data_IF_031319386297
#
_entry.id   IF_031319386297
#
_cell.length_a   1.000
_cell.length_b   1.000
_cell.length_c   1.000
_cell.angle_alpha   90.00
_cell.angle_beta   90.00
_cell.angle_gamma   90.00
#
_symmetry.space_group_name_H-M   'P 1'
#
loop_
_entity.id
_entity.type
_entity.pdbx_description
1 polymer ?
#
# COMPACT_ATOMS: atom_id res chain seq x y z
N UNK A 1 -6.55 -10.83 -29.82
CA UNK A 1 -6.03 -11.11 -28.81
C UNK A 1 -6.20 -12.87 -28.06
N UNK A 2 -7.09 -13.05 -28.48
CA UNK A 2 -7.77 -14.98 -27.71
C UNK A 2 -6.32 -15.95 -27.97
N UNK A 3 -6.14 -15.58 -29.93
CA UNK A 3 -4.79 -16.57 -29.87
C UNK A 3 -3.51 -16.61 -29.69
N UNK A 4 -3.17 -15.09 -29.35
CA UNK A 4 -2.24 -14.77 -28.21
C UNK A 4 -2.07 -15.37 -26.68
N UNK A 5 -3.07 -15.02 -25.95
CA UNK A 5 -3.29 -15.78 -24.40
C UNK A 5 -3.39 -17.20 -24.61
N UNK A 6 -3.80 -17.92 -25.65
CA UNK A 6 -4.02 -19.57 -25.95
C UNK A 6 -2.41 -19.88 -25.69
N UNK A 7 -1.68 -19.57 -25.77
CA UNK A 7 -0.21 -20.14 -26.00
C UNK A 7 0.65 -19.62 -24.55
N UNK A 8 0.17 -19.00 -23.79
CA UNK A 8 0.84 -17.80 -22.93
C UNK A 8 0.53 -18.96 -21.55
N UNK A 9 1.39 -19.24 -20.83
CA UNK A 9 1.29 -19.50 -19.26
C UNK A 9 1.80 -18.62 -18.46
N UNK A 10 1.70 -18.74 -17.33
CA UNK A 10 1.93 -17.59 -16.29
C UNK A 10 3.62 -17.47 -16.27
N UNK A 11 4.42 -18.73 -15.82
CA UNK A 11 5.78 -18.70 -16.12
C UNK A 11 6.41 -18.02 -17.51
N UNK A 12 5.94 -18.00 -18.42
CA UNK A 12 6.24 -17.78 -19.62
C UNK A 12 5.94 -16.00 -19.40
N UNK A 13 4.90 -15.80 -19.18
CA UNK A 13 4.30 -13.93 -18.70
C UNK A 13 5.76 -13.49 -17.42
N UNK A 14 5.84 -14.05 -16.61
CA UNK A 14 6.92 -13.96 -15.55
C UNK A 14 8.33 -13.44 -16.10
N UNK A 15 8.83 -15.27 -16.60
CA UNK A 15 10.13 -14.90 -17.76
C UNK A 15 10.27 -13.59 -18.57
N UNK A 16 9.07 -13.13 -19.35
CA UNK A 16 8.96 -11.69 -20.37
C UNK A 16 8.89 -10.49 -18.90
N UNK A 17 8.43 -10.57 -17.77
CA UNK A 17 8.30 -9.71 -16.99
C UNK A 17 9.71 -9.47 -16.20
N UNK A 18 10.67 -10.94 -15.92
CA UNK A 18 11.90 -11.11 -15.50
C UNK A 18 12.73 -10.12 -16.77
N UNK A 19 12.75 -10.53 -17.83
CA UNK A 19 13.84 -9.74 -18.45
C UNK A 19 13.56 -8.54 -18.93
N UNK A 20 12.47 -8.02 -19.20
CA UNK A 20 11.98 -6.71 -18.75
C UNK A 20 12.71 -5.92 -17.96
N UNK A 21 12.91 -6.35 -16.60
CA UNK A 21 13.44 -5.71 -14.86
C UNK A 21 15.07 -5.88 -15.40
N UNK A 22 14.95 -7.50 -15.91
CA UNK A 22 17.12 -7.01 -16.25
C UNK A 22 17.43 -6.10 -17.30
N UNK A 23 16.71 -5.52 -18.24
CA UNK A 23 17.22 -4.91 -19.35
C UNK A 23 17.01 -3.63 -18.67
N UNK A 24 15.90 -3.40 -17.90
CA UNK A 24 16.07 -1.76 -17.15
C UNK A 24 16.92 -1.14 -16.23
N UNK A 25 17.51 -2.96 -15.61
CA UNK A 25 18.59 -2.47 -14.90
C UNK A 25 19.98 -2.71 -15.31
N UNK A 26 20.16 -3.07 -16.04
CA UNK A 26 21.55 -2.93 -17.11
C UNK A 26 21.48 -1.24 -17.61
N UNK A 27 20.34 -1.39 -18.32
CA UNK A 27 20.26 0.52 -19.03
C UNK A 27 20.08 1.62 -17.83
N UNK A 28 19.53 0.86 -16.94
CA UNK A 28 20.04 1.82 -15.81
C UNK A 28 21.32 2.54 -15.33
N UNK A 29 22.03 0.94 -15.27
CA UNK A 29 23.37 1.46 -15.21
C UNK A 29 24.26 2.17 -16.04
N UNK A 30 23.84 1.53 -17.59
CA UNK A 30 24.54 2.47 -18.91
C UNK A 30 24.44 4.03 -18.76
N UNK A 31 23.02 4.57 -18.20
CA UNK A 31 22.20 5.51 -17.96
C UNK A 31 22.96 6.48 -17.07
N UNK A 32 23.51 5.79 -15.79
CA UNK A 32 23.77 6.50 -14.93
C UNK A 32 25.35 6.81 -15.13
N UNK A 33 26.41 5.62 -15.79
CA UNK A 33 27.46 5.67 -16.09
C UNK A 33 27.49 6.99 -17.11
N UNK A 34 26.83 7.26 -17.89
CA UNK A 34 27.34 7.80 -19.75
C UNK A 34 26.35 9.26 -19.69
N UNK A 35 25.16 9.56 -18.70
CA UNK A 35 23.81 10.54 -19.08
C UNK A 35 24.12 11.19 -17.90
N UNK A 36 23.66 12.92 -18.06
CA UNK A 36 23.88 13.94 -17.01
C UNK A 36 22.50 13.56 -15.98
N UNK A 37 21.31 13.04 -16.83
CA UNK A 37 20.35 12.81 -16.19
C UNK A 37 20.28 11.17 -15.92
N UNK A 38 20.20 10.70 -14.08
CA UNK A 38 20.35 9.96 -14.20
C UNK A 38 19.37 9.00 -13.80
N UNK A 39 18.97 7.62 -14.21
CA UNK A 39 18.17 6.47 -14.44
C UNK A 39 17.52 6.35 -12.76
N UNK A 40 18.90 6.43 -11.85
CA UNK A 40 18.58 6.42 -10.34
C UNK A 40 17.31 6.99 -9.69
N UNK A 41 16.97 6.62 -9.00
CA UNK A 41 15.99 7.67 -8.15
C UNK A 41 16.82 8.10 -7.43
N UNK A 42 16.39 9.36 -6.76
CA UNK A 42 17.05 10.02 -5.79
C UNK A 42 17.20 9.60 -4.17
N UNK A 43 15.28 8.78 -4.12
CA UNK A 43 15.24 8.22 -3.19
C UNK A 43 16.19 6.74 -2.80
N UNK A 44 16.67 6.53 -3.47
CA UNK A 44 17.74 5.24 -3.60
C UNK A 44 19.31 5.58 -3.56
N UNK A 45 19.31 6.79 -3.72
CA UNK A 45 20.36 7.11 -2.45
C UNK A 45 20.91 7.54 -1.61
N UNK A 46 19.41 8.43 -1.20
CA UNK A 46 18.83 8.87 0.40
C UNK A 46 18.95 7.21 1.01
N UNK A 47 18.24 6.15 0.61
CA UNK A 47 17.95 4.47 1.04
C UNK A 47 19.81 4.17 1.43
N UNK A 48 20.46 4.57 -0.11
CA UNK A 48 21.78 3.40 0.49
C UNK A 48 22.67 4.42 1.53
N UNK A 49 22.52 6.07 1.41
CA UNK A 49 23.32 6.40 2.79
C UNK A 49 22.97 6.29 3.74
N UNK A 50 21.76 5.88 4.02
CA UNK A 50 21.00 5.75 5.65
C UNK A 50 21.67 4.26 5.54
N UNK A 51 21.57 3.35 4.62
CA UNK A 51 22.51 2.48 5.17
C UNK A 51 23.65 2.02 5.55
N UNK A 52 24.44 2.74 5.15
CA UNK A 52 26.00 3.17 5.17
C UNK A 52 25.74 3.48 6.31
N UNK A 53 25.46 4.49 6.96
CA UNK A 53 25.23 4.83 8.30
C UNK A 53 24.94 4.07 9.13
N UNK A 54 24.33 2.79 8.94
CA UNK A 54 23.63 1.97 10.09
C UNK A 54 24.93 1.05 9.97
N UNK A 55 25.73 0.82 9.30
CA UNK A 55 26.77 0.08 9.02
C UNK A 55 28.32 0.66 9.52
N UNK A 56 28.30 1.75 9.61
CA UNK A 56 28.90 2.37 10.64
C UNK A 56 28.66 2.60 11.97
N UNK A 57 27.13 1.93 12.55
CA UNK A 57 27.04 1.99 13.55
C UNK A 57 26.16 3.57 14.23
N UNK A 58 26.22 4.23 13.49
CA UNK A 58 25.48 5.59 13.08
C UNK A 58 24.06 5.29 13.22
N UNK A 59 23.15 6.78 13.66
CA UNK A 59 22.11 6.55 12.78
C UNK A 59 21.58 6.53 11.54
N UNK A 60 20.61 6.10 10.78
CA UNK A 60 20.29 6.15 9.13
C UNK A 60 19.60 7.76 9.10
N UNK A 61 19.58 8.65 10.25
CA UNK A 61 18.66 10.04 9.52
C UNK A 61 19.70 10.88 10.10
N UNK A 62 20.62 10.42 9.97
CA UNK A 62 21.86 11.88 9.97
C UNK A 62 22.29 11.84 8.15
N UNK A 63 20.92 10.89 8.07
CA UNK A 63 20.85 11.24 6.18
C UNK A 63 19.46 12.58 6.48
N UNK A 64 19.55 13.64 6.40
CA UNK A 64 18.71 14.80 6.29
C UNK A 64 17.44 14.58 5.66
N UNK A 65 17.18 14.12 4.85
CA UNK A 65 15.98 13.29 4.05
C UNK A 65 15.39 11.86 4.21
N UNK A 66 16.00 11.31 4.76
CA UNK A 66 16.03 9.90 5.65
C UNK A 66 14.27 10.27 6.18
N UNK A 67 13.18 9.67 5.38
CA UNK A 67 12.04 9.91 5.99
C UNK A 67 11.35 8.53 5.94
N UNK A 68 12.13 7.39 6.83
CA UNK A 68 11.75 5.99 6.40
C UNK A 68 11.82 5.42 7.73
N UNK A 69 11.59 3.92 7.87
CA UNK A 69 11.63 3.58 8.89
C UNK A 69 13.10 2.41 8.95
N UNK A 70 13.86 2.65 9.47
CA UNK A 70 14.90 1.84 10.23
C UNK A 70 15.07 0.98 8.95
N UNK A 71 14.55 0.22 8.91
CA UNK A 71 14.40 -1.53 8.52
C UNK A 71 14.35 -1.56 7.23
N UNK A 72 14.32 -0.50 6.54
CA UNK A 72 14.25 -0.18 5.31
C UNK A 72 15.70 -0.04 4.77
N UNK A 73 16.48 0.35 5.49
CA UNK A 73 17.97 0.85 5.63
C UNK A 73 19.03 -0.15 5.92
N UNK A 74 17.90 -0.85 7.12
CA UNK A 74 18.97 -2.11 7.49
C UNK A 74 19.32 -3.10 6.02
N UNK A 75 17.80 -3.39 5.95
CA UNK A 75 17.48 -4.19 4.38
C UNK A 75 18.22 -3.85 3.46
N UNK A 76 18.83 -2.76 2.87
CA UNK A 76 19.53 -2.28 2.05
C UNK A 76 21.41 -2.05 2.59
N UNK A 77 21.96 -2.23 3.47
CA UNK A 77 23.33 -2.68 4.28
C UNK A 77 24.43 -3.49 2.87
N UNK A 78 23.12 -4.97 2.09
CA UNK A 78 24.13 -5.29 1.12
C UNK A 78 24.59 -4.38 -0.33
N UNK A 79 23.80 -3.12 -0.01
CA UNK A 79 24.40 -1.79 -1.48
C UNK A 79 25.82 -1.71 -0.70
N UNK A 80 26.01 -1.94 0.47
CA UNK A 80 27.20 -1.46 0.87
C UNK A 80 28.34 -2.50 0.93
N UNK A 81 27.92 -3.71 1.38
CA UNK A 81 29.28 -4.74 1.53
C UNK A 81 29.20 -5.66 0.51
N UNK A 82 28.50 -5.65 -0.51
CA UNK A 82 28.11 -6.80 -1.72
C UNK A 82 27.94 -6.29 -2.65
N UNK A 83 27.13 -5.43 -3.44
CA UNK A 83 26.88 -4.56 -4.71
C UNK A 83 26.03 -3.22 -4.33
N UNK A 84 26.09 -2.28 -5.17
CA UNK A 84 25.97 -0.91 -5.25
C UNK A 84 24.01 -0.95 -5.11
N UNK A 85 23.84 -2.01 -6.33
CA UNK A 85 22.33 -2.45 -6.97
C UNK A 85 21.40 -3.27 -6.70
N UNK A 86 22.14 -3.93 -5.44
CA UNK A 86 21.26 -4.83 -4.72
C UNK A 86 19.71 -4.54 -4.16
N UNK A 87 19.77 -3.50 -3.72
CA UNK A 87 18.33 -3.34 -3.59
C UNK A 87 17.18 -2.69 -4.61
N UNK A 88 17.99 -2.27 -5.94
CA UNK A 88 17.00 -2.05 -7.50
C UNK A 88 17.01 -4.01 -7.75
N UNK A 89 17.79 -4.66 -7.54
CA UNK A 89 17.16 -6.03 -7.78
C UNK A 89 16.49 -6.68 -7.05
N UNK A 90 16.21 -6.83 -5.63
CA UNK A 90 15.29 -6.05 -4.37
C UNK A 90 14.04 -6.42 -4.58
N UNK A 91 13.73 -4.85 -5.07
CA UNK A 91 12.65 -4.16 -5.69
C UNK A 91 11.72 -4.71 -6.91
N UNK A 92 12.95 -4.68 -7.95
CA UNK A 92 12.53 -5.71 -8.98
C UNK A 92 11.91 -7.25 -8.63
N UNK A 93 12.71 -7.84 -7.77
CA UNK A 93 12.38 -8.95 -7.35
C UNK A 93 10.80 -8.71 -6.53
N UNK A 94 10.76 -8.00 -5.96
CA UNK A 94 9.60 -7.58 -5.24
C UNK A 94 8.15 -7.90 -6.47
N UNK A 95 8.57 -7.05 -6.90
CA UNK A 95 7.54 -6.63 -8.37
C UNK A 95 7.07 -7.94 -8.85
N UNK A 96 7.56 -9.02 -9.10
CA UNK A 96 7.86 -10.39 -9.65
C UNK A 96 6.64 -10.89 -8.40
N UNK A 97 7.07 -10.93 -7.35
CA UNK A 97 6.27 -11.29 -5.76
C UNK A 97 4.85 -10.63 -6.14
N UNK A 98 4.57 -9.69 -6.54
CA UNK A 98 3.19 -9.07 -6.41
C UNK A 98 2.76 -9.69 -7.66
N UNK A 99 3.12 -10.11 -8.62
CA UNK A 99 2.21 -10.55 -9.73
C UNK A 99 1.80 -11.83 -9.42
N UNK A 100 2.64 -12.35 -8.61
CA UNK A 100 2.83 -13.89 -8.12
C UNK A 100 1.60 -14.02 -7.07
N UNK A 101 1.49 -12.95 -6.41
CA UNK A 101 0.53 -12.67 -5.05
C UNK A 101 -0.93 -12.22 -5.76
N UNK A 102 -1.11 -11.58 -6.98
CA UNK A 102 -1.74 -11.25 -8.04
C UNK A 102 -2.61 -12.36 -8.30
N UNK A 103 -1.51 -12.68 -9.38
CA UNK A 103 -2.16 -14.14 -9.83
C UNK A 103 -3.06 -15.42 -8.62
N UNK A 104 -2.08 -15.93 -7.61
CA UNK A 104 -3.03 -16.74 -6.60
C UNK A 104 -4.09 -15.84 -5.88
N UNK A 105 -4.39 -14.76 -5.86
CA UNK A 105 -5.44 -14.35 -5.28
C UNK A 105 -7.05 -14.30 -6.14
N UNK A 106 -6.50 -13.97 -7.51
CA UNK A 106 -7.24 -14.33 -8.84
C UNK A 106 -7.62 -15.66 -8.71
N UNK A 107 -6.74 -16.43 -8.93
CA UNK A 107 -6.93 -18.01 -8.83
C UNK A 107 -8.09 -18.81 -7.68
N UNK A 108 -7.49 -18.03 -6.09
CA UNK A 108 -8.32 -18.30 -4.95
C UNK A 108 -9.69 -17.90 -5.00
N UNK A 109 -9.41 -16.64 -5.71
CA UNK A 109 -11.18 -16.50 -6.08
C UNK A 109 -12.31 -17.41 -7.13
N UNK A 110 -11.20 -18.01 -7.50
CA UNK A 110 -12.46 -19.16 -8.68
C UNK A 110 -11.96 -18.75 -9.65
N UNK A 111 -10.97 -17.98 -10.23
CA UNK A 111 -10.65 -17.51 -11.45
C UNK A 111 -9.55 -18.67 -12.13
N UNK A 112 -10.21 -18.98 -13.41
CA UNK A 112 -9.40 -20.22 -14.50
C UNK A 112 -8.07 -19.52 -14.66
N UNK A 113 -6.80 -20.12 -14.37
CA UNK A 113 -5.20 -19.57 -14.43
C UNK A 113 -5.14 -18.96 -15.69
N UNK A 114 -5.87 -19.26 -16.77
CA UNK A 114 -5.57 -18.86 -17.92
C UNK A 114 -6.33 -17.59 -18.09
N UNK A 115 -7.13 -17.44 -17.35
CA UNK A 115 -8.16 -16.23 -17.92
C UNK A 115 -7.63 -15.04 -16.96
N UNK A 116 -7.01 -15.88 -15.74
CA UNK A 116 -6.04 -14.12 -15.01
C UNK A 116 -4.97 -14.03 -15.74
N UNK A 117 -4.06 -14.38 -16.48
CA UNK A 117 -3.09 -13.81 -17.24
C UNK A 117 -3.05 -12.56 -17.81
N UNK A 118 -4.01 -12.20 -18.31
CA UNK A 118 -4.35 -11.04 -18.60
C UNK A 118 -4.50 -9.38 -18.02
N UNK A 119 -5.23 -10.07 -16.59
CA UNK A 119 -4.62 -9.43 -15.56
C UNK A 119 -3.65 -9.26 -14.43
N UNK A 120 -2.90 -10.59 -14.57
CA UNK A 120 -1.51 -10.63 -14.14
C UNK A 120 -0.25 -9.62 -15.21
N UNK A 121 -0.84 -9.64 -16.56
CA UNK A 121 -0.11 -8.67 -17.17
C UNK A 121 0.06 -7.37 -17.03
N UNK A 122 -0.88 -6.93 -16.36
CA UNK A 122 -1.49 -5.36 -16.07
C UNK A 122 -0.51 -4.92 -14.86
N UNK A 123 0.14 -5.68 -14.47
CA UNK A 123 0.87 -5.60 -13.02
C UNK A 123 2.18 -5.82 -13.45
N UNK A 124 2.27 -7.24 -14.10
CA UNK A 124 3.97 -7.62 -14.66
C UNK A 124 4.52 -6.69 -15.79
N UNK A 125 3.66 -6.80 -16.71
CA UNK A 125 4.63 -6.10 -18.19
C UNK A 125 3.99 -4.42 -17.80
N UNK A 126 3.56 -3.64 -16.83
CA UNK A 126 3.65 -2.66 -17.09
C UNK A 126 4.41 -1.38 -16.87
N UNK A 127 5.24 -0.68 -17.81
CA UNK A 127 6.57 -0.02 -18.20
C UNK A 127 6.66 0.91 -16.40
N UNK A 128 5.46 1.50 -16.26
CA UNK A 128 5.59 2.07 -14.89
C UNK A 128 6.00 1.79 -13.40
N UNK A 129 5.33 0.24 -13.71
CA UNK A 129 6.18 -0.34 -12.42
C UNK A 129 7.11 -0.99 -12.69
N UNK A 130 7.47 -1.29 -13.39
CA UNK A 130 9.14 -2.06 -13.53
C UNK A 130 9.85 -0.58 -14.15
N UNK A 131 9.59 0.56 -14.48
CA UNK A 131 10.66 1.59 -14.32
C UNK A 131 10.38 2.08 -12.75
N UNK A 132 9.54 2.46 -11.78
CA UNK A 132 9.81 2.48 -10.56
C UNK A 132 10.80 1.68 -9.39
N UNK A 133 10.27 0.33 -9.63
CA UNK A 133 11.13 -0.40 -9.14
C UNK A 133 12.60 -0.82 -9.52
N UNK A 134 12.75 -0.68 -10.63
CA UNK A 134 14.49 -0.69 -11.38
C UNK A 134 15.03 0.67 -11.01
N UNK A 135 14.30 1.69 -11.10
CA UNK A 135 15.04 3.35 -10.63
C UNK A 135 15.49 2.83 -9.28
N UNK A 136 14.98 2.27 -8.43
CA UNK A 136 15.28 1.71 -7.11
C UNK A 136 14.31 2.17 -5.61
N UNK A 137 13.29 2.62 -6.00
CA UNK A 137 11.75 2.79 -5.15
C UNK A 137 11.14 1.54 -4.28
N UNK A 138 11.03 1.70 -2.90
CA UNK A 138 10.82 0.09 -2.02
C UNK A 138 9.04 0.24 -2.34
N UNK A 139 8.44 0.81 -3.20
CA UNK A 139 6.77 0.45 -2.77
C UNK A 139 6.59 -0.68 -3.23
N UNK A 140 7.03 -1.69 -4.06
CA UNK A 140 7.06 -3.02 -4.40
C UNK A 140 6.89 -3.47 -3.24
N UNK A 141 8.20 -3.33 -1.99
CA UNK A 141 7.97 -4.26 -0.87
C UNK A 141 6.71 -4.17 -0.15
N UNK A 142 5.95 -2.84 -0.28
CA UNK A 142 4.97 -2.36 0.56
C UNK A 142 3.90 -3.58 0.05
N UNK A 143 3.66 -3.36 -1.52
CA UNK A 143 2.53 -4.26 -2.19
C UNK A 143 3.06 -5.56 -1.84
N UNK A 144 4.15 -5.85 -1.64
CA UNK A 144 4.72 -7.69 -1.14
C UNK A 144 3.79 -8.19 -0.36
N UNK A 145 3.55 -6.78 1.04
CA UNK A 145 3.17 -7.06 2.18
C UNK A 145 1.69 -7.07 2.40
N UNK A 146 0.80 -5.99 1.83
CA UNK A 146 -0.52 -5.37 1.60
C UNK A 146 -0.90 -6.87 0.76
N UNK A 147 -0.36 -7.33 -0.56
CA UNK A 147 -0.69 -8.11 -0.88
C UNK A 147 -1.00 -10.08 -0.24
N UNK A 148 0.16 -9.96 0.25
CA UNK A 148 0.71 -10.85 0.92
C UNK A 148 -0.58 -11.14 2.03
N UNK A 149 -0.50 -10.17 2.72
CA UNK A 149 -1.97 -9.56 3.98
C UNK A 149 -3.17 -10.21 3.42
N UNK A 150 -3.42 -10.04 2.17
CA UNK A 150 -4.66 -10.50 1.71
C UNK A 150 -4.61 -11.72 1.81
N UNK A 151 -3.81 -12.58 0.71
CA UNK A 151 -3.55 -13.66 0.19
C UNK A 151 -3.39 -14.85 1.70
N UNK A 152 -2.93 -13.84 2.35
CA UNK A 152 -2.87 -15.19 3.98
C UNK A 152 -4.07 -14.89 4.47
N UNK A 153 -4.82 -14.36 4.30
CA UNK A 153 -5.92 -14.17 5.15
C UNK A 153 -7.23 -14.85 4.06
N UNK A 154 -6.87 -14.80 2.70
CA UNK A 154 -7.91 -15.21 2.69
C UNK A 154 -7.39 -17.02 1.83
N UNK A 155 -6.42 -17.53 2.09
CA UNK A 155 -6.14 -18.75 2.83
C UNK A 155 -6.86 -19.76 3.95
N UNK A 156 -7.00 -18.59 4.76
CA UNK A 156 -7.78 -19.21 6.57
C UNK A 156 -7.03 -20.03 6.85
N UNK A 157 -5.82 -20.35 6.51
CA UNK A 157 -4.53 -21.30 7.30
C UNK A 157 -3.85 -20.40 8.03
N UNK A 158 -3.43 -19.46 7.35
CA UNK A 158 -2.60 -18.81 7.76
C UNK A 158 -2.67 -17.29 8.27
N UNK A 159 -3.56 -17.51 9.45
CA UNK A 159 -4.29 -16.20 10.18
C UNK A 159 -3.08 -15.82 11.01
N UNK A 160 -2.04 -16.36 11.68
CA UNK A 160 -1.23 -15.69 12.34
C UNK A 160 0.33 -15.17 11.51
N UNK A 161 -0.18 -15.96 10.25
CA UNK A 161 1.19 -14.98 9.57
C UNK A 161 0.44 -13.73 8.40
N UNK A 162 -0.57 -14.03 8.78
CA UNK A 162 -1.97 -12.64 7.90
C UNK A 162 -1.51 -11.14 8.75
N UNK A 163 -1.56 -11.68 10.23
CA UNK A 163 -1.12 -10.98 11.43
C UNK A 163 -0.20 -10.14 11.64
N UNK A 164 1.00 -10.71 11.50
CA UNK A 164 2.53 -10.33 11.26
C UNK A 164 2.46 -9.16 10.21
N UNK A 165 2.48 -10.25 9.04
CA UNK A 165 2.61 -9.19 7.64
C UNK A 165 1.96 -7.91 7.93
N UNK A 166 0.23 -8.06 8.17
CA UNK A 166 -0.38 -6.77 8.48
C UNK A 166 0.31 -5.94 9.26
N UNK A 167 0.90 -6.04 10.19
CA UNK A 167 1.62 -5.19 11.50
C UNK A 167 2.58 -4.88 10.90
N UNK A 168 3.59 -5.78 10.23
CA UNK A 168 4.75 -4.78 9.59
C UNK A 168 4.62 -4.16 8.65
N UNK A 169 3.59 -4.38 7.74
CA UNK A 169 3.13 -3.43 6.57
C UNK A 169 2.93 -2.17 7.23
N UNK A 170 1.90 -1.55 8.11
CA UNK A 170 1.74 -0.69 9.16
C UNK A 170 2.97 0.01 9.30
N UNK A 171 3.78 -0.24 10.12
CA UNK A 171 5.39 -0.31 10.38
C UNK A 171 6.25 -0.05 9.28
N UNK A 172 5.93 -0.69 8.19
CA UNK A 172 7.02 -0.36 7.49
C UNK A 172 6.62 1.53 6.79
N UNK A 173 5.44 1.34 6.46
CA UNK A 173 5.00 2.77 5.92
C UNK A 173 3.17 2.41 6.85
N UNK A 174 3.04 3.89 7.18
CA UNK A 174 1.90 3.72 7.85
C UNK A 174 0.39 3.53 7.59
N UNK A 175 0.60 4.12 5.75
CA UNK A 175 -0.77 3.89 5.45
C UNK A 175 -1.73 2.71 4.89
N UNK A 176 -1.41 1.53 4.91
CA UNK A 176 -1.84 0.23 4.87
C UNK A 176 -3.06 0.28 6.16
N UNK A 177 -2.78 0.94 7.27
CA UNK A 177 -4.13 0.83 8.05
C UNK A 177 -5.17 1.03 7.46
N UNK A 178 -5.37 1.63 6.65
CA UNK A 178 -6.57 2.25 5.99
C UNK A 178 -7.35 0.55 5.54
N UNK A 179 -6.64 -0.16 5.63
CA UNK A 179 -6.93 -1.66 5.27
C UNK A 179 -7.61 -2.59 6.73
N UNK A 180 -7.27 -1.67 7.83
CA UNK A 180 -7.94 -2.52 9.05
C UNK A 180 -9.77 -2.78 9.00
N UNK A 181 -10.61 -2.15 8.14
CA UNK A 181 -11.73 -2.01 8.53
C UNK A 181 -12.02 -2.84 7.33
N UNK A 182 -11.82 -3.22 6.11
CA UNK A 182 -12.23 -4.29 5.40
C UNK A 182 -12.03 -5.27 5.63
N UNK A 183 -10.40 -5.41 6.48
CA UNK A 183 -10.04 -6.85 7.08
C UNK A 183 -10.85 -7.19 8.01
N UNK A 184 -11.03 -6.82 8.48
CA UNK A 184 -12.27 -7.21 10.17
C UNK A 184 -13.42 -7.50 9.19
N UNK A 185 -13.91 -6.83 8.47
CA UNK A 185 -15.55 -6.98 8.09
C UNK A 185 -15.30 -8.27 7.11
N UNK A 186 -13.74 -8.49 6.94
CA UNK A 186 -13.95 -10.15 5.99
C UNK A 186 -13.73 -11.31 7.27
N UNK A 187 -13.25 -10.78 8.19
CA UNK A 187 -13.07 -11.89 9.74
C UNK A 187 -14.03 -11.82 10.17
N UNK A 188 -15.12 -12.42 9.91
CA UNK A 188 -16.69 -12.43 10.03
C UNK A 188 -16.73 -13.91 11.37
N UNK A 189 -17.90 -14.51 11.58
CA UNK A 189 -18.21 -15.71 12.08
C UNK A 189 -17.93 -16.61 11.70
N UNK A 190 -18.06 -16.72 9.98
CA UNK A 190 -18.01 -17.78 8.87
C UNK A 190 -16.54 -17.45 8.85
N UNK A 191 -15.57 -16.91 9.03
CA UNK A 191 -14.26 -16.82 8.50
C UNK A 191 -13.41 -18.03 8.48
N UNK A 192 -14.21 -19.34 9.75
CA UNK A 192 -13.19 -20.35 10.08
C UNK A 192 -12.75 -20.18 11.68
N UNK A 193 -12.18 -21.03 12.32
CA UNK A 193 -12.04 -20.91 13.64
C UNK A 193 -10.67 -21.03 13.92
N UNK A 194 -9.75 -19.95 13.68
CA UNK A 194 -8.38 -20.64 14.12
C UNK A 194 -8.21 -21.36 14.85
N UNK A 195 -8.63 -21.48 15.64
CA UNK A 195 -9.06 -21.97 17.26
C UNK A 195 -9.20 -23.39 17.20
N UNK A 196 -9.74 -24.15 16.87
CA UNK A 196 -10.52 -25.04 16.86
C UNK A 196 -9.92 -25.86 18.10
N UNK A 197 -8.75 -25.95 18.39
CA UNK A 197 -7.84 -26.51 19.10
C UNK A 197 -7.89 -26.01 20.38
N UNK A 198 -8.46 -24.51 21.07
CA UNK A 198 -8.02 -23.59 22.05
C UNK A 198 -9.55 -24.04 23.02
N UNK A 199 -9.52 -24.44 23.84
CA UNK A 199 -10.57 -25.13 24.55
C UNK A 199 -11.12 -23.82 25.63
N UNK A 200 -10.36 -22.59 25.76
CA UNK A 200 -10.97 -21.29 26.20
C UNK A 200 -11.41 -20.57 25.39
N UNK A 201 -10.90 -20.67 24.30
CA UNK A 201 -11.67 -19.40 22.77
C UNK A 201 -12.71 -20.22 22.21
N UNK A 202 -12.98 -21.45 22.10
CA UNK A 202 -14.20 -21.88 22.25
C UNK A 202 -15.49 -21.65 23.08
N UNK A 203 -15.39 -21.50 24.80
CA UNK A 203 -15.75 -21.17 25.48
C UNK A 203 -16.11 -19.84 25.58
N UNK A 204 -15.10 -18.98 24.93
CA UNK A 204 -15.29 -17.35 25.20
C UNK A 204 -16.77 -17.46 23.80
N UNK A 205 -16.77 -18.02 22.79
CA UNK A 205 -17.41 -17.99 21.39
C UNK A 205 -18.85 -18.74 21.86
N UNK A 206 -18.74 -19.49 23.01
CA UNK A 206 -20.20 -20.51 23.14
C UNK A 206 -20.77 -18.90 24.05
N UNK A 207 -20.01 -18.57 25.06
CA UNK A 207 -20.98 -17.37 25.78
C UNK A 207 -21.33 -16.24 24.63
N UNK A 208 -20.23 -16.06 23.97
CA UNK A 208 -20.54 -14.66 23.31
C UNK A 208 -21.95 -15.07 22.23
N UNK A 209 -22.36 -15.86 21.72
CA UNK A 209 -22.96 -16.67 20.80
C UNK A 209 -24.39 -16.71 22.07
N UNK A 210 -24.61 -17.20 23.18
CA UNK A 210 -25.64 -17.32 24.21
C UNK A 210 -26.22 -15.21 24.30
N UNK A 211 -24.86 -14.81 24.55
CA UNK A 211 -25.35 -13.14 24.84
C UNK A 211 -26.24 -12.72 23.51
N UNK A 212 -25.75 -12.93 22.46
CA UNK A 212 -26.50 -12.78 21.17
C UNK A 212 -28.14 -13.10 21.48
N UNK A 213 -27.96 -14.12 21.15
CA UNK A 213 -29.71 -14.93 21.33
C UNK A 213 -30.37 -14.55 22.20
N UNK A 214 -29.81 -14.02 23.61
CA UNK A 214 -30.51 -13.54 24.52
C UNK A 214 -30.63 -11.96 24.39
N UNK A 215 -30.07 -11.56 23.28
CA UNK A 215 -30.31 -9.79 22.98
C UNK A 215 -31.48 -10.04 22.01
N UNK A 216 -31.51 -10.99 20.93
CA UNK A 216 -32.14 -11.41 19.99
C UNK A 216 -33.70 -11.09 20.54
N UNK A 217 -33.89 -12.25 21.44
CA UNK A 217 -35.15 -12.26 22.54
C UNK A 217 -35.44 -10.86 22.72
N UNK A 218 -34.82 -9.95 23.84
CA UNK A 218 -35.12 -8.87 24.28
C UNK A 218 -35.74 -8.35 23.00
N UNK A 219 -34.69 -7.98 21.37
CA UNK A 219 -34.97 -7.25 20.23
C UNK A 219 -36.83 -7.33 19.86
N UNK A 220 -37.27 -8.76 19.62
CA UNK A 220 -38.23 -9.54 19.86
C UNK A 220 -39.49 -8.86 20.61
N UNK A 221 -39.40 -8.83 21.57
CA UNK A 221 -40.48 -8.27 22.87
C UNK A 221 -40.02 -6.48 22.93
N UNK A 222 -39.00 -6.06 22.81
CA UNK A 222 -38.76 -4.58 22.72
C UNK A 222 -37.88 -3.81 21.73
N UNK A 223 -38.49 -3.37 20.56
CA UNK A 223 -37.30 -2.67 19.47
C UNK A 223 -36.38 -1.54 20.11
N UNK A 224 -35.42 -1.73 20.78
CA UNK A 224 -34.79 -0.61 21.32
C UNK A 224 -33.65 -0.58 20.54
N UNK A 225 -32.91 0.75 20.65
CA UNK A 225 -31.89 1.17 19.78
C UNK A 225 -30.60 0.88 20.67
N UNK A 226 -30.81 1.26 21.78
CA UNK A 226 -29.66 0.75 22.16
C UNK A 226 -29.36 -0.71 22.47
N UNK A 227 -30.67 -1.59 22.53
CA UNK A 227 -29.99 -3.39 22.79
C UNK A 227 -29.36 -3.66 20.96
N UNK A 228 -30.23 -2.90 19.95
CA UNK A 228 -29.48 -2.69 18.67
C UNK A 228 -27.73 -2.42 18.45
N UNK A 229 -27.86 -1.75 19.57
CA UNK A 229 -26.40 -1.10 19.21
C UNK A 229 -25.49 -1.67 19.82
N UNK A 230 -25.47 -2.53 21.11
CA UNK A 230 -25.01 -3.20 21.87
C UNK A 230 -24.75 -4.25 21.38
N UNK A 231 -26.14 -5.44 20.69
CA UNK A 231 -25.84 -6.65 20.15
C UNK A 231 -25.12 -6.61 18.82
N UNK A 232 -25.11 -4.99 18.04
CA UNK A 232 -24.03 -4.77 16.55
C UNK A 232 -22.41 -4.92 17.18
N UNK A 233 -22.66 -4.22 18.55
CA UNK A 233 -21.21 -4.31 18.81
C UNK A 233 -20.74 -5.62 19.46
N UNK A 234 -21.32 -6.37 19.83
CA UNK A 234 -21.01 -7.46 20.57
C UNK A 234 -20.94 -8.79 18.97
N UNK A 235 -21.70 -8.35 18.12
CA UNK A 235 -21.51 -9.07 17.12
C UNK A 235 -20.33 -8.83 16.20
N UNK A 236 -19.82 -7.57 16.27
CA UNK A 236 -18.68 -6.64 15.31
C UNK A 236 -17.15 -7.25 16.16
N UNK A 237 -17.64 -7.60 17.59
CA UNK A 237 -16.17 -7.69 18.29
C UNK A 237 -16.21 -9.81 18.68
N UNK A 238 -15.90 -9.94 17.24
CA UNK A 238 -15.73 -11.48 17.26
C UNK A 238 -14.28 -11.49 17.94
N UNK A 239 -13.89 -13.16 18.49
CA UNK A 239 -12.84 -12.96 18.94
C UNK A 239 -11.68 -13.38 17.79
N UNK A 240 -11.87 -13.75 17.12
CA UNK A 240 -10.96 -13.66 15.54
C UNK A 240 -10.67 -12.41 14.91
N UNK A 241 -11.46 -11.22 15.18
CA UNK A 241 -11.45 -9.91 14.91
C UNK A 241 -10.56 -8.70 16.37
N UNK A 242 -10.73 -9.32 17.14
CA UNK A 242 -10.19 -8.91 18.04
C UNK A 242 -8.51 -9.62 17.98
N UNK A 243 -8.57 -10.59 18.49
CA UNK A 243 -6.73 -11.34 18.22
C UNK A 243 -5.85 -10.82 16.99
N UNK A 244 -6.87 -10.73 15.89
CA UNK A 244 -6.41 -9.96 14.56
C UNK A 244 -5.84 -8.63 14.59
N UNK A 245 -6.39 -7.82 15.49
CA UNK A 245 -6.17 -6.63 16.34
C UNK A 245 -5.28 -6.22 16.75
N UNK A 246 -5.35 -7.33 18.12
CA UNK A 246 -4.39 -7.29 19.07
C UNK A 246 -2.64 -7.84 18.73
N UNK A 247 -2.92 -8.96 17.39
CA UNK A 247 -1.98 -9.69 17.41
C UNK A 247 -1.07 -8.33 16.09
N UNK A 248 -1.88 -7.87 15.15
CA UNK A 248 -1.12 -7.10 14.23
C UNK A 248 -0.40 -5.51 14.97
N UNK A 249 -1.41 -5.05 16.29
CA UNK A 249 -1.30 -4.09 16.79
C UNK A 249 0.19 -4.36 17.77
N UNK A 250 0.19 -5.99 18.37
CA UNK A 250 1.99 -5.81 18.93
C UNK A 250 2.78 -5.75 17.99
N UNK A 251 3.04 -6.54 16.97
CA UNK A 251 3.91 -6.11 16.09
C UNK A 251 4.28 -4.80 15.80
N UNK A 252 3.27 -3.81 15.15
CA UNK A 252 3.47 -2.53 15.36
C UNK A 252 4.27 -1.98 16.07
N UNK A 253 3.67 -2.05 17.24
CA UNK A 253 3.84 -1.34 18.40
C UNK A 253 5.51 -1.71 18.71
N UNK A 254 5.76 -2.94 19.42
CA UNK A 254 6.90 -4.13 19.26
C UNK A 254 8.26 -3.71 18.61
N UNK A 255 7.93 -3.71 17.13
CA UNK A 255 8.85 -2.87 16.10
C UNK A 255 8.98 -1.39 16.60
N UNK A 256 8.19 -0.33 16.87
CA UNK A 256 8.02 0.89 16.97
C UNK A 256 8.87 1.23 18.34
N UNK A 257 8.25 0.04 19.11
CA UNK A 257 9.17 0.12 20.85
C UNK A 257 10.67 0.02 20.40
N UNK A 258 11.02 -0.79 19.37
CA UNK A 258 12.27 -1.30 19.58
C UNK A 258 12.94 -0.56 18.59
N UNK A 259 12.64 0.46 18.02
CA UNK A 259 13.52 1.22 16.69
C UNK A 259 13.27 3.03 17.53
N UNK A 260 12.07 2.89 18.35
CA UNK A 260 12.43 4.17 19.50
C UNK A 260 13.19 3.98 20.43
N UNK A 261 13.62 2.96 20.98
CA UNK A 261 14.85 2.96 22.20
C UNK A 261 16.20 2.71 21.24
N UNK A 262 16.30 2.44 20.01
CA UNK A 262 17.61 2.17 19.31
C UNK A 262 18.19 4.06 18.76
N UNK A 263 17.16 4.75 18.08
CA UNK A 263 17.00 5.80 17.87
C UNK A 263 16.39 7.14 18.16
N UNK A 264 15.51 6.85 19.42
CA UNK A 264 14.87 7.90 19.72
C UNK A 264 13.86 8.40 19.01
N UNK A 265 13.62 9.96 19.45
CA UNK A 265 12.71 10.71 18.71
C UNK A 265 13.18 11.44 17.69
N UNK A 266 14.08 11.11 16.91
CA UNK A 266 14.26 11.28 15.41
C UNK A 266 13.59 10.35 14.81
N UNK A 267 13.88 8.91 15.17
CA UNK A 267 12.97 7.67 14.80
C UNK A 267 11.35 8.04 14.18
N UNK A 268 10.91 8.89 15.60
CA UNK A 268 9.00 9.22 15.73
C UNK A 268 8.92 10.39 14.69
N UNK A 269 10.11 11.40 14.57
CA UNK A 269 10.06 12.53 14.15
C UNK A 269 10.03 12.82 12.49
N UNK A 270 11.06 12.07 12.44
CA UNK A 270 11.37 11.04 10.81
C UNK A 270 10.90 10.52 10.06
N UNK A 271 9.90 9.44 11.15
CA UNK A 271 9.29 8.42 10.07
C UNK A 271 7.55 8.26 10.17
N UNK A 272 7.37 9.00 11.01
CA UNK A 272 5.85 9.12 11.50
C UNK A 272 5.47 10.40 11.53
N UNK A 273 6.08 11.30 12.29
CA UNK A 273 5.63 13.10 12.47
C UNK A 273 5.25 13.80 11.46
N UNK A 274 6.83 13.35 10.71
CA UNK A 274 7.13 14.43 9.63
C UNK A 274 6.05 14.48 8.11
N UNK A 275 5.37 13.47 8.26
CA UNK A 275 4.32 13.17 7.08
C UNK A 275 3.09 13.87 7.35
N UNK A 276 2.98 14.34 8.84
CA UNK A 276 1.80 15.02 9.08
C UNK A 276 2.13 16.45 8.82
N UNK A 277 3.25 17.05 8.89
CA UNK A 277 3.78 18.17 8.68
C UNK A 277 4.50 18.97 7.12
N UNK A 278 4.77 17.76 6.70
CA UNK A 278 5.32 18.01 5.17
C UNK A 278 4.21 18.96 4.62
N UNK A 279 5.28 19.72 3.95
CA UNK A 279 4.58 20.95 2.77
C UNK A 279 5.56 20.67 1.71
N UNK A 280 4.99 19.79 0.32
CA UNK A 280 6.01 20.06 -0.86
C UNK A 280 5.09 21.26 -1.69
N UNK A 281 5.65 22.15 -2.11
CA UNK A 281 5.63 23.31 -2.82
C UNK A 281 6.10 23.18 -4.56
N UNK A 282 6.67 22.06 -4.88
CA UNK A 282 7.62 21.92 -5.62
C UNK A 282 7.47 20.66 -6.29
N UNK A 283 7.46 19.23 -5.87
CA UNK A 283 7.02 18.41 -6.39
C UNK A 283 5.78 17.42 -6.24
N UNK A 284 4.84 18.18 -6.37
CA UNK A 284 3.48 17.57 -5.40
C UNK A 284 2.63 17.32 -6.76
N UNK A 285 1.51 16.46 -6.85
CA UNK A 285 0.62 15.85 -8.03
C UNK A 285 -0.58 15.94 -6.98
N UNK A 286 -0.73 16.68 -6.08
CA UNK A 286 -1.98 17.06 -4.76
C UNK A 286 -3.16 17.85 -5.80
N UNK A 287 -4.15 17.61 -5.37
CA UNK A 287 -5.43 18.46 -4.86
C UNK A 287 -5.08 19.82 -4.55
N UNK A 288 -4.46 19.48 -3.45
CA UNK A 288 -3.32 20.71 -2.20
C UNK A 288 -2.68 21.58 -2.98
N UNK A 289 -1.99 21.32 -4.07
CA UNK A 289 -0.73 21.70 -4.78
C UNK A 289 -0.91 23.59 -4.57
N UNK A 290 -1.78 23.69 -5.16
CA UNK A 290 -1.95 25.36 -5.45
C UNK A 290 -2.05 26.35 -4.59
N UNK A 291 -2.68 25.35 -3.23
CA UNK A 291 -3.32 26.12 -2.22
C UNK A 291 -1.39 26.38 -1.45
N UNK A 292 -1.22 25.20 -1.25
CA UNK A 292 0.56 25.10 -0.65
C UNK A 292 0.92 25.89 -1.75
N UNK A 293 0.94 26.10 -2.86
CA UNK A 293 2.12 27.41 -3.02
C UNK A 293 1.54 28.27 -2.60
N UNK A 294 0.73 28.96 -2.39
CA UNK A 294 0.06 29.90 -2.31
C UNK A 294 -0.05 30.59 -0.89
N UNK A 295 0.22 29.83 0.05
CA UNK A 295 0.47 29.56 1.37
C UNK A 295 1.94 29.62 1.84
N UNK A 296 2.71 29.55 1.30
CA UNK A 296 4.55 29.45 1.15
C UNK A 296 5.05 30.37 2.13
N UNK A 297 4.60 31.53 2.61
CA UNK A 297 4.79 33.02 3.51
C UNK A 297 3.44 32.62 4.78
N UNK A 298 2.40 31.69 4.55
CA UNK A 298 1.55 32.12 5.61
C UNK A 298 0.78 30.56 5.66
N UNK A 299 1.84 29.83 6.20
CA UNK A 299 1.47 28.77 6.50
C UNK A 299 0.62 28.49 7.99
N UNK A 300 -0.64 28.75 8.25
CA UNK A 300 -1.25 27.45 9.24
C UNK A 300 -1.10 26.59 9.87
N UNK A 301 -0.46 25.85 10.94
CA UNK A 301 -0.30 23.95 10.94
C UNK A 301 -1.73 23.78 10.95
N UNK A 302 -2.82 24.31 11.47
CA UNK A 302 -4.36 24.14 11.13
C UNK A 302 -4.72 23.17 9.58
N UNK A 303 -3.85 23.98 8.69
CA UNK A 303 -4.39 23.90 7.59
C UNK A 303 -4.27 22.64 6.97
N UNK A 304 -2.56 22.46 7.57
CA UNK A 304 -2.13 20.67 7.16
C UNK A 304 -3.14 19.90 7.77
N UNK A 305 -3.75 20.12 8.91
CA UNK A 305 -4.54 18.59 9.63
C UNK A 305 -5.77 19.01 9.26
N UNK A 306 -6.75 19.94 8.54
CA UNK A 306 -7.77 20.09 8.10
C UNK A 306 -7.77 19.15 6.33
N UNK A 307 -6.50 19.09 6.10
CA UNK A 307 -6.47 18.10 4.76
C UNK A 307 -6.44 17.23 4.93
N UNK A 308 -6.29 16.53 5.97
CA UNK A 308 -6.39 14.79 6.18
C UNK A 308 -8.04 14.82 6.56
N UNK A 309 -8.67 15.67 7.05
CA UNK A 309 -10.16 15.77 7.48
C UNK A 309 -11.05 14.66 6.24
N UNK A 310 -11.08 15.17 5.35
CA UNK A 310 -11.92 14.54 4.02
C UNK A 310 -11.06 13.40 3.39
N UNK A 311 -9.58 12.98 3.42
CA UNK A 311 -9.16 11.67 3.32
C UNK A 311 -9.58 10.77 4.19
N UNK A 312 -9.54 10.93 5.68
CA UNK A 312 -9.67 9.75 6.86
C UNK A 312 -11.52 9.76 6.39
N UNK A 313 -12.10 10.55 6.49
CA UNK A 313 -13.80 10.29 6.42
C UNK A 313 -13.83 9.85 5.36
N UNK A 314 -13.57 9.99 4.02
CA UNK A 314 -13.96 9.29 2.94
C UNK A 314 -13.51 7.48 3.19
N UNK A 315 -12.22 7.06 3.62
CA UNK A 315 -11.59 6.45 3.43
C UNK A 315 -12.59 5.21 4.35
N UNK A 316 -12.53 5.78 5.60
CA UNK A 316 -13.14 4.99 6.81
C UNK A 316 -14.79 5.13 6.69
N UNK A 317 -15.58 5.94 5.54
CA UNK A 317 -16.76 5.47 5.05
C UNK A 317 -17.07 4.59 4.08
N UNK A 318 -15.73 4.37 3.12
CA UNK A 318 -15.76 3.28 2.35
C UNK A 318 -15.27 2.10 3.13
N UNK A 319 -14.27 2.21 3.49
CA UNK A 319 -14.20 0.45 4.63
C UNK A 319 -15.34 0.14 5.19
N UNK A 320 -16.25 0.81 5.48
CA UNK A 320 -17.31 0.45 6.43
C UNK A 320 -18.92 -0.09 5.78
N UNK A 321 -18.73 1.15 4.12
CA UNK A 321 -20.04 0.46 3.21
C UNK A 321 -19.44 -0.42 2.45
N UNK A 322 -18.33 -0.68 1.95
CA UNK A 322 -17.59 -1.65 0.84
C UNK A 322 -17.21 -2.50 1.52
N UNK A 323 -16.44 -3.07 3.16
CA UNK A 323 -16.02 -3.65 3.29
C UNK A 323 -16.11 -5.48 3.78
N UNK A 324 -17.41 -5.47 3.19
CA UNK A 324 -17.35 -7.10 2.79
C UNK A 324 -17.23 -7.79 1.43
N UNK A 325 -16.64 -6.54 0.27
CA UNK A 325 -15.55 -7.06 -0.76
C UNK A 325 -14.38 -6.61 -0.06
N UNK A 326 -13.72 -7.18 -0.06
CA UNK A 326 -12.08 -6.54 0.50
C UNK A 326 -11.35 -5.94 -1.13
N UNK A 327 -11.64 -6.05 -1.68
CA UNK A 327 -10.43 -5.96 -3.16
C UNK A 327 -11.34 -4.44 -3.34
N UNK A 328 -12.90 -4.42 -3.63
CA UNK A 328 -13.33 -2.74 -4.03
C UNK A 328 -13.15 -1.85 -2.94
N UNK A 329 -13.02 -2.55 -1.71
CA UNK A 329 -12.83 -1.90 -0.41
C UNK A 329 -11.22 -1.02 -0.13
N UNK A 330 -10.27 -1.85 -0.25
CA UNK A 330 -9.19 -1.46 -0.55
C UNK A 330 -8.65 -0.81 -1.57
N UNK A 331 -8.77 -1.49 -2.95
CA UNK A 331 -8.60 -0.60 -4.21
C UNK A 331 -9.62 1.39 -3.85
N UNK A 332 -10.37 1.30 -3.45
CA UNK A 332 -10.96 2.55 -3.55
C UNK A 332 -10.72 3.50 -2.27
N UNK A 333 -10.38 2.80 -0.99
CA UNK A 333 -9.68 3.29 0.07
C UNK A 333 -8.43 4.05 -0.45
N UNK A 334 -7.73 2.86 -1.05
CA UNK A 334 -6.47 3.62 -1.68
C UNK A 334 -6.85 4.44 -2.83
N UNK A 335 -6.98 4.42 -4.04
CA UNK A 335 -7.92 5.34 -4.80
C UNK A 335 -7.79 7.04 -4.19
N UNK A 336 -8.84 6.64 -3.04
CA UNK A 336 -9.31 7.50 -2.40
C UNK A 336 -8.29 8.39 -1.40
N UNK A 337 -7.28 7.67 -0.76
CA UNK A 337 -6.46 8.16 -0.20
C UNK A 337 -5.06 8.74 -0.82
N UNK A 338 -4.97 8.23 -1.99
CA UNK A 338 -3.87 9.08 -2.75
C UNK A 338 -4.49 9.95 -3.38
N UNK A 339 -5.97 10.31 -3.38
CA UNK A 339 -6.53 11.41 -4.50
C UNK A 339 -6.54 13.05 -3.61
N UNK A 340 -6.75 12.57 -1.90
CA UNK A 340 -6.76 13.42 -1.10
C UNK A 340 -5.72 13.64 -0.35
N UNK A 341 -4.54 12.98 -0.55
CA UNK A 341 -3.30 13.23 0.12
C UNK A 341 -2.78 14.49 0.15
N UNK A 342 -2.10 15.05 0.90
CA UNK A 342 -1.58 16.70 0.78
C UNK A 342 -0.71 16.70 0.08
N UNK A 343 0.41 15.43 -0.10
CA UNK A 343 1.73 15.23 -0.69
C UNK A 343 1.50 13.75 -1.30
N UNK A 344 1.70 13.97 -3.27
CA UNK A 344 1.53 13.17 -4.01
C UNK A 344 2.75 13.45 -4.74
N UNK A 345 3.51 11.96 -4.97
CA UNK A 345 4.19 11.57 -5.94
C UNK A 345 4.17 10.55 -6.84
N UNK A 346 5.04 10.61 -7.84
CA UNK A 346 4.13 9.50 -9.02
C UNK A 346 4.18 7.96 -8.31
N UNK A 347 4.98 7.76 -7.39
CA UNK A 347 4.96 6.40 -7.11
C UNK A 347 4.00 5.73 -6.39
N UNK A 348 3.42 6.95 -5.73
CA UNK A 348 2.25 6.30 -4.97
C UNK A 348 1.34 5.50 -5.63
N UNK A 349 1.15 6.01 -7.11
CA UNK A 349 0.18 5.32 -8.06
C UNK A 349 0.47 3.95 -8.09
N UNK A 350 1.55 3.62 -7.80
CA UNK A 350 1.79 2.00 -7.40
C UNK A 350 0.79 1.32 -6.30
N UNK A 351 0.59 2.06 -5.43
CA UNK A 351 -0.44 1.44 -4.77
C UNK A 351 -1.52 1.00 -4.59
N UNK A 352 -2.57 1.95 -5.95
CA UNK A 352 -3.88 1.36 -5.92
C UNK A 352 -3.44 0.24 -7.35
N UNK A 353 -2.75 1.01 -8.29
CA UNK A 353 -2.22 0.06 -9.72
C UNK A 353 -2.07 -1.20 -8.86
N UNK A 354 -1.50 -1.87 -7.86
CA UNK A 354 -1.37 -3.18 -7.73
C UNK A 354 -2.58 -4.01 -7.41
N UNK A 355 -3.83 -3.24 -6.83
CA UNK A 355 -5.01 -3.48 -6.74
C UNK A 355 -5.97 -3.97 -7.82
N UNK A 356 -5.60 -3.07 -8.66
CA UNK A 356 -6.70 -2.66 -9.67
C UNK A 356 -6.59 -4.09 -10.82
N UNK A 357 -5.86 -5.33 -11.06
CA UNK A 357 -6.08 -6.79 -11.70
C UNK A 357 -6.93 -7.12 -10.62
N UNK A 358 -7.15 -6.51 -9.54
CA UNK A 358 -8.11 -7.65 -8.82
C UNK A 358 -9.80 -7.52 -8.42
N UNK A 359 -9.57 -6.09 -8.93
CA UNK A 359 -11.24 -5.82 -9.05
C UNK A 359 -11.63 -5.66 -10.56
N UNK A 360 -10.47 -5.43 -11.47
CA UNK A 360 -11.03 -5.58 -12.76
C UNK A 360 -12.11 -6.73 -12.91
N UNK A 361 -12.17 -8.04 -12.97
CA UNK A 361 -13.08 -8.80 -13.33
C UNK A 361 -14.20 -9.04 -12.83
N UNK A 362 -14.52 -8.47 -11.54
CA UNK A 362 -15.95 -7.83 -11.21
C UNK A 362 -16.32 -6.60 -11.54
N UNK A 363 -15.66 -5.72 -12.48
CA UNK A 363 -16.06 -5.00 -12.67
C UNK A 363 -17.15 -5.05 -14.19
N UNK A 364 -18.41 -4.79 -13.85
CA UNK A 364 -19.38 -4.49 -15.34
C UNK A 364 -18.73 -3.26 -16.41
N UNK A 365 -17.65 -2.59 -16.03
CA UNK A 365 -17.25 -2.04 -17.58
C UNK A 365 -16.24 -2.45 -17.99
N UNK A 366 -16.93 -2.81 -19.88
CA UNK A 366 -16.72 -3.46 -20.82
C UNK A 366 -14.94 -2.41 -20.99
N UNK A 367 -13.95 -2.90 -20.76
CA UNK A 367 -12.72 -2.37 -20.90
C UNK A 367 -12.64 -2.12 -22.53
N UNK A 368 -13.15 -1.75 -23.57
CA UNK A 368 -13.09 -1.72 -24.68
C UNK A 368 -12.73 -0.01 -25.01
N UNK A 369 -13.53 0.86 -25.55
CA UNK A 369 -13.69 1.98 -26.12
C UNK A 369 -13.57 2.85 -24.71
N UNK A 370 -14.62 3.03 -23.92
CA UNK A 370 -14.43 3.37 -22.23
C UNK A 370 -13.40 3.17 -21.36
N UNK A 371 -12.53 2.24 -21.23
CA UNK A 371 -11.54 2.32 -20.91
C UNK A 371 -10.36 2.82 -21.18
N UNK A 372 -10.11 2.59 -22.62
CA UNK A 372 -9.23 3.45 -23.50
C UNK A 372 -9.15 5.13 -23.25
N UNK A 373 -10.72 5.43 -23.19
CA UNK A 373 -10.81 6.57 -22.95
C UNK A 373 -10.40 7.33 -21.47
N UNK A 374 -10.78 6.57 -20.46
CA UNK A 374 -10.24 7.11 -19.35
C UNK A 374 -8.98 7.00 -19.09
N UNK A 375 -8.47 5.92 -19.73
CA UNK A 375 -6.48 5.49 -19.27
C UNK A 375 -6.05 6.93 -20.37
N UNK A 376 -6.53 7.43 -21.28
CA UNK A 376 -6.69 8.51 -21.97
C UNK A 376 -6.43 9.95 -21.68
N UNK A 377 -7.52 9.28 -21.10
CA UNK A 377 -7.68 11.02 -19.85
C UNK A 377 -7.02 11.24 -18.61
N UNK A 378 -7.08 9.88 -18.28
CA UNK A 378 -5.83 9.78 -17.69
C UNK A 378 -4.20 10.53 -17.90
N UNK A 379 -3.81 10.11 -18.66
CA UNK A 379 -2.57 10.20 -19.12
C UNK A 379 -2.68 11.93 -19.38
N UNK A 380 -3.05 12.35 -20.43
CA UNK A 380 -3.91 13.30 -20.49
C UNK A 380 -3.30 14.64 -19.44
N UNK A 381 -4.48 13.88 -18.36
CA UNK A 381 -4.50 14.87 -17.39
C UNK A 381 -3.01 15.00 -16.85
N UNK A 382 -1.98 14.39 -16.78
CA UNK A 382 -0.63 13.74 -16.26
C UNK A 382 -0.37 14.67 -17.18
N UNK A 383 0.13 14.90 -18.41
CA UNK A 383 0.83 15.65 -19.40
C UNK A 383 0.00 17.17 -19.35
N UNK A 384 -0.62 17.46 -19.21
CA UNK A 384 -1.52 18.77 -19.15
C UNK A 384 -0.17 19.39 -18.04
N UNK A 385 -0.74 18.60 -16.54
CA UNK A 385 -0.48 19.29 -15.21
C UNK A 385 1.33 19.11 -15.70
N UNK A 386 2.25 18.87 -16.31
CA UNK A 386 3.58 19.10 -16.55
C UNK A 386 3.93 20.21 -17.07
N UNK A 387 2.71 19.95 -18.77
CA UNK A 387 3.44 21.41 -19.75
C UNK A 387 2.82 22.60 -18.57
N UNK A 388 2.33 22.94 -18.59
CA UNK A 388 1.65 24.03 -17.26
C UNK A 388 2.76 24.13 -16.59
N UNK A 389 3.71 23.54 -15.35
CA UNK A 389 4.49 23.23 -14.87
C UNK A 389 5.52 23.64 -15.39
N UNK A 390 5.97 23.69 -16.59
CA UNK A 390 7.34 24.27 -17.09
C UNK A 390 7.27 25.60 -18.04
N UNK A 391 6.10 25.82 -18.21
CA UNK A 391 5.66 27.02 -18.67
C UNK A 391 5.33 27.91 -17.95
N UNK A 392 5.32 28.24 -16.59
CA UNK A 392 5.16 28.61 -15.49
C UNK A 392 6.56 29.24 -14.78
N UNK A 393 7.34 28.08 -15.11
CA UNK A 393 9.08 27.97 -14.19
C UNK A 393 10.07 29.23 -15.53
N UNK A 394 9.42 28.85 -16.72
CA UNK A 394 9.88 30.23 -17.72
C UNK A 394 9.46 31.55 -17.63
N UNK A 395 8.32 31.69 -17.48
CA UNK A 395 7.54 32.96 -17.18
C UNK A 395 8.26 33.50 -15.54
N UNK A 396 8.73 33.00 -14.66
CA UNK A 396 8.81 33.41 -13.92
C UNK A 396 10.97 33.62 -13.41
N UNK A 397 11.21 32.76 -14.12
CA UNK A 397 12.89 33.04 -14.54
C UNK A 397 12.96 34.15 -15.48
N UNK A 398 11.79 35.01 -16.60
CA UNK A 398 12.51 35.59 -16.98
C UNK A 398 11.55 37.37 -17.00
N UNK A 399 11.21 37.06 -15.60
CA UNK A 399 11.45 38.38 -14.88
C UNK A 399 12.24 38.66 -13.92
N UNK A 400 13.65 37.75 -13.66
CA UNK A 400 14.50 38.46 -13.02
C UNK A 400 15.67 38.71 -13.76
#
# INVERSE_FOLDING_TARGET
MDALFSRLTFNKLCIAAFALRVVLLLYGEYQDAYFTVKYTDIDYVVFTDAARYITEGKSPYLRETYRYTPLLAMLLTPNIFWFRSFGKCLFASADLLCGYLIHRILVLRGMPSKSALKFDALWLLNPMVANISTRGNAESLLGVMVLGTFYLVLTRRYFYSACLVFGLSVHFKIYPVIYAIPLLMLLDDHYGNPFQQSSFLVKVQHVRFRIIHELDQQLAEKDSITTKIVKGTIVFLSPVRILFGLISAFVFFALTASMYQQYGDEFMQHTYLYHVTREDHRHNFSIWFYQMYLGIDNTSPWMGLVAFVPQLALVTLIGIAFGKDLFFAAFMQTFIFVTFNKVITSQYFMWYICLFPLILPSSRIKFRWKGLLLLLAWVAGQVCRNVRREVRHHLTRGNT
#
